data_IF_978218784686
#
_entry.id   IF_978218784686
#
_cell.length_a   1.000
_cell.length_b   1.000
_cell.length_c   1.000
_cell.angle_alpha   90.00
_cell.angle_beta   90.00
_cell.angle_gamma   90.00
#
_symmetry.space_group_name_H-M   'P 1'
#
loop_
_entity.id
_entity.type
_entity.pdbx_description
1 polymer ?
#
# COMPACT_ATOMS: atom_id res chain seq x y z
N UNK A 1 -9.62 -21.65 35.16
CA UNK A 1 -10.70 -21.44 34.48
C UNK A 1 -9.75 -20.52 32.85
N UNK A 2 -9.86 -21.00 31.59
CA UNK A 2 -8.71 -20.09 30.89
C UNK A 2 -9.66 -19.03 29.85
N UNK A 3 -8.67 -17.93 29.23
CA UNK A 3 -9.64 -17.16 28.52
C UNK A 3 -8.78 -16.79 27.41
N UNK A 4 -9.85 -16.57 26.25
CA UNK A 4 -9.08 -16.53 25.00
C UNK A 4 -8.27 -15.03 25.09
N UNK A 5 -7.01 -15.15 24.76
CA UNK A 5 -6.21 -13.54 24.26
C UNK A 5 -6.63 -13.21 23.13
N UNK A 6 -6.74 -11.94 22.94
CA UNK A 6 -7.65 -10.95 22.02
C UNK A 6 -7.53 -10.04 21.82
N UNK A 7 -7.03 -9.04 20.66
CA UNK A 7 -6.72 -7.56 20.69
C UNK A 7 -8.38 -7.26 20.15
N UNK A 8 -9.03 -6.00 20.76
CA UNK A 8 -10.56 -5.62 20.34
C UNK A 8 -9.56 -4.31 19.61
N UNK A 9 -10.85 -4.43 18.78
CA UNK A 9 -11.02 -3.06 17.59
C UNK A 9 -12.35 -2.73 16.97
N UNK A 10 -12.28 -1.48 17.16
CA UNK A 10 -13.41 -0.89 16.86
C UNK A 10 -13.05 0.56 16.39
N UNK A 11 -14.42 1.47 15.99
CA UNK A 11 -14.60 3.00 15.48
C UNK A 11 -15.47 3.15 16.81
N UNK A 12 -14.98 4.61 17.23
CA UNK A 12 -16.07 4.88 18.47
C UNK A 12 -17.52 5.28 17.77
N UNK A 13 -17.38 5.81 16.50
CA UNK A 13 -18.82 6.40 15.43
C UNK A 13 -19.53 5.28 15.06
N UNK A 14 -18.66 3.81 14.91
CA UNK A 14 -19.67 2.46 14.64
C UNK A 14 -19.68 1.14 16.14
N UNK A 15 -19.90 1.67 17.28
CA UNK A 15 -19.10 0.33 18.06
C UNK A 15 -19.86 -0.63 18.00
N UNK A 16 -20.75 -0.84 17.18
CA UNK A 16 -21.54 -1.97 16.81
C UNK A 16 -20.53 -2.73 16.21
N UNK A 17 -19.80 -2.46 15.57
CA UNK A 17 -18.82 -3.21 14.26
C UNK A 17 -17.14 -3.35 14.97
N UNK A 18 -17.31 -4.79 15.62
CA UNK A 18 -16.19 -4.96 16.69
C UNK A 18 -14.99 -6.09 15.70
N UNK A 19 -13.58 -5.86 15.20
CA UNK A 19 -12.61 -6.01 15.05
C UNK A 19 -11.87 -7.19 16.54
N UNK A 20 -11.45 -8.36 16.18
CA UNK A 20 -10.77 -8.90 17.11
C UNK A 20 -9.91 -10.16 16.08
N UNK A 21 -8.74 -9.06 16.44
CA UNK A 21 -7.16 -10.20 16.11
C UNK A 21 -6.90 -11.11 17.16
N UNK A 22 -6.73 -12.37 17.02
CA UNK A 22 -6.55 -13.51 17.84
C UNK A 22 -5.54 -14.27 17.35
N UNK A 23 -4.49 -15.20 18.29
CA UNK A 23 -3.33 -15.63 17.62
C UNK A 23 -3.94 -17.26 17.17
N UNK A 24 -3.72 -17.92 16.40
CA UNK A 24 -3.98 -19.35 16.23
C UNK A 24 -3.36 -20.02 15.96
N UNK A 25 -2.70 -21.05 16.52
CA UNK A 25 -2.09 -22.28 15.81
C UNK A 25 -2.71 -23.50 15.44
N UNK A 26 -2.65 -24.15 14.46
CA UNK A 26 -3.50 -25.42 13.67
C UNK A 26 -4.59 -25.29 14.23
N UNK A 27 -5.23 -24.72 13.59
CA UNK A 27 -7.02 -24.36 14.01
C UNK A 27 -7.30 -23.93 15.48
N UNK A 28 -6.69 -23.33 16.29
CA UNK A 28 -7.15 -23.68 17.57
C UNK A 28 -6.06 -22.00 18.11
N UNK A 29 -7.16 -21.68 19.57
CA UNK A 29 -7.26 -20.37 19.82
C UNK A 29 -6.13 -20.03 20.69
N UNK A 30 -5.50 -19.01 20.45
CA UNK A 30 -4.59 -18.82 22.28
C UNK A 30 -5.32 -18.17 22.97
N UNK A 31 -4.87 -19.19 24.42
CA UNK A 31 -5.89 -19.15 25.68
C UNK A 31 -5.22 -18.65 26.65
N UNK A 32 -4.92 -17.85 27.39
CA UNK A 32 -4.72 -17.41 28.86
C UNK A 32 -5.00 -18.36 30.14
N UNK A 33 -4.25 -19.26 30.83
CA UNK A 33 -4.76 -19.59 32.25
C UNK A 33 -5.01 -18.99 33.45
N UNK A 34 -5.50 -18.82 34.19
CA UNK A 34 -5.46 -17.83 35.54
C UNK A 34 -4.10 -18.03 35.72
N UNK A 35 -3.41 -16.74 35.92
CA UNK A 35 -2.28 -16.66 36.75
C UNK A 35 -0.69 -17.12 35.71
N UNK A 36 -1.31 -17.44 34.23
CA UNK A 36 -0.50 -18.26 33.60
C UNK A 36 0.41 -17.40 33.15
N UNK A 37 2.00 -17.09 32.66
CA UNK A 37 2.42 -16.11 31.58
C UNK A 37 2.41 -16.32 30.21
N UNK A 38 2.42 -17.74 30.38
CA UNK A 38 2.25 -18.52 28.73
C UNK A 38 1.09 -19.06 27.84
N UNK A 39 1.10 -18.65 26.55
CA UNK A 39 -0.34 -18.81 25.92
C UNK A 39 -0.18 -20.18 25.82
N UNK A 40 -1.57 -20.90 25.69
CA UNK A 40 -1.58 -22.23 25.57
C UNK A 40 -2.54 -22.66 24.30
N UNK A 41 -2.40 -23.65 23.58
CA UNK A 41 -3.90 -24.06 22.81
C UNK A 41 -5.43 -23.88 22.82
N UNK A 42 -5.85 -23.38 23.09
CA UNK A 42 -7.28 -23.25 23.37
C UNK A 42 -8.44 -24.33 22.57
N UNK A 43 -9.52 -23.60 22.38
CA UNK A 43 -10.62 -24.04 21.26
C UNK A 43 -10.48 -23.68 20.10
N UNK A 44 -11.31 -24.48 19.17
CA UNK A 44 -10.89 -24.07 17.94
C UNK A 44 -11.65 -22.77 17.52
N UNK A 45 -11.16 -22.25 16.72
CA UNK A 45 -11.76 -21.03 15.69
C UNK A 45 -13.18 -21.28 15.33
N UNK A 46 -13.76 -22.19 14.74
CA UNK A 46 -14.94 -22.58 14.29
C UNK A 46 -15.83 -22.16 15.69
N UNK A 47 -15.54 -23.21 17.23
CA UNK A 47 -15.54 -23.20 18.36
C UNK A 47 -16.07 -21.98 19.08
N UNK A 48 -15.15 -21.14 18.73
CA UNK A 48 -15.01 -19.76 19.33
C UNK A 48 -16.20 -18.60 18.54
N UNK A 49 -15.71 -18.87 17.10
CA UNK A 49 -16.92 -17.48 16.42
C UNK A 49 -18.75 -18.83 17.17
N UNK A 50 -18.91 -19.92 17.04
CA UNK A 50 -19.99 -20.47 17.47
C UNK A 50 -20.69 -19.58 18.93
N UNK A 51 -19.72 -19.55 20.05
CA UNK A 51 -19.71 -19.08 21.24
C UNK A 51 -19.96 -17.97 20.72
N UNK A 52 -19.32 -16.91 20.57
CA UNK A 52 -19.76 -15.58 19.63
C UNK A 52 -20.63 -15.19 20.05
N UNK A 53 -21.20 -15.82 18.25
CA UNK A 53 -21.91 -15.68 17.73
C UNK A 53 -23.15 -15.70 18.88
N UNK A 54 -23.36 -16.78 19.08
CA UNK A 54 -24.96 -17.51 20.46
C UNK A 54 -24.69 -16.32 21.47
N UNK A 55 -23.87 -15.81 22.18
CA UNK A 55 -23.66 -15.12 23.12
C UNK A 55 -24.13 -13.84 23.00
N UNK A 56 -23.76 -13.36 21.61
CA UNK A 56 -23.85 -11.52 21.63
C UNK A 56 -24.95 -11.46 20.68
N UNK A 57 -25.42 -12.47 20.17
CA UNK A 57 -26.85 -12.52 18.99
C UNK A 57 -25.95 -11.75 17.51
N UNK A 58 -24.77 -12.00 17.57
CA UNK A 58 -24.72 -11.36 16.21
C UNK A 58 -23.98 -12.30 14.89
N UNK A 59 -23.84 -11.14 14.23
CA UNK A 59 -22.90 -12.16 12.75
C UNK A 59 -21.67 -12.37 13.35
N UNK A 60 -20.68 -13.45 13.34
CA UNK A 60 -19.36 -13.64 13.29
C UNK A 60 -18.39 -14.19 12.15
N UNK A 61 -17.80 -13.24 12.01
CA UNK A 61 -16.82 -14.01 10.75
C UNK A 61 -15.52 -14.03 11.17
N UNK A 62 -14.67 -15.08 11.25
CA UNK A 62 -13.32 -15.31 12.10
C UNK A 62 -12.45 -16.24 11.23
N UNK A 63 -11.88 -15.97 10.51
CA UNK A 63 -10.77 -16.66 9.77
C UNK A 63 -11.71 -17.16 8.18
N UNK A 64 -12.16 -18.26 8.24
CA UNK A 64 -12.66 -18.64 7.22
C UNK A 64 -14.12 -18.99 7.95
N UNK A 65 -14.13 -18.79 8.61
CA UNK A 65 -15.91 -19.23 9.50
C UNK A 65 -16.63 -18.14 9.44
N UNK A 66 -17.55 -18.20 9.42
CA UNK A 66 -19.10 -17.61 9.56
C UNK A 66 -20.11 -18.00 10.02
N UNK A 67 -20.53 -17.10 11.24
CA UNK A 67 -21.87 -17.76 11.73
C UNK A 67 -22.48 -16.58 11.84
N UNK A 68 -23.51 -16.48 11.91
CA UNK A 68 -25.20 -15.80 11.99
C UNK A 68 -26.02 -16.33 12.68
N UNK A 69 -26.07 -15.58 13.98
CA UNK A 69 -26.84 -15.51 15.09
C UNK A 69 -27.95 -14.60 15.44
N UNK A 70 -28.30 -13.54 14.45
CA UNK A 70 -28.77 -12.58 14.48
C UNK A 70 -30.46 -12.80 14.22
N UNK A 71 -30.99 -12.11 15.04
CA UNK A 71 -33.05 -12.37 15.44
C UNK A 71 -33.15 -12.40 13.82
N UNK A 72 -33.96 -12.72 13.63
CA UNK A 72 -34.92 -13.36 12.48
C UNK A 72 -35.39 -12.06 12.13
N UNK A 73 -35.21 -10.89 11.51
CA UNK A 73 -35.32 -9.24 10.80
C UNK A 73 -34.52 -8.38 10.99
N UNK A 74 -33.63 -8.20 12.06
CA UNK A 74 -32.62 -7.30 12.34
C UNK A 74 -30.94 -7.85 11.32
N UNK A 75 -30.87 -7.12 10.09
CA UNK A 75 -29.53 -7.41 9.57
C UNK A 75 -28.88 -5.87 10.16
N UNK A 76 -28.29 -5.64 10.92
CA UNK A 76 -27.73 -4.27 11.23
C UNK A 76 -26.61 -3.76 10.38
N UNK A 77 -26.25 -4.84 8.74
CA UNK A 77 -25.71 -4.37 8.05
C UNK A 77 -26.56 -3.40 6.90
N UNK A 78 -28.23 -3.78 6.65
CA UNK A 78 -28.87 -3.38 6.01
C UNK A 78 -29.06 -1.81 6.60
N UNK A 79 -28.75 -1.40 7.57
CA UNK A 79 -29.09 0.16 8.20
C UNK A 79 -27.95 0.92 8.14
N UNK A 80 -26.28 -0.01 7.89
CA UNK A 80 -25.12 0.76 7.68
C UNK A 80 -25.10 0.54 6.09
N UNK A 81 -25.61 0.04 5.31
CA UNK A 81 -25.35 0.10 3.78
C UNK A 81 -25.94 1.89 3.14
N UNK A 82 -25.00 2.77 2.93
CA UNK A 82 -25.01 4.11 3.31
C UNK A 82 -26.82 4.42 1.99
N UNK A 83 -27.32 4.98 2.66
CA UNK A 83 -28.06 5.75 1.05
C UNK A 83 -27.36 6.45 0.20
N UNK A 84 -27.52 6.10 -1.13
CA UNK A 84 -26.64 6.71 -2.29
C UNK A 84 -26.46 7.76 -2.11
N UNK A 85 -25.39 8.14 -1.46
CA UNK A 85 -24.35 9.22 -0.75
C UNK A 85 -24.32 9.96 -2.10
N UNK A 86 -25.17 11.24 -2.30
CA UNK A 86 -24.29 12.02 -3.49
C UNK A 86 -22.79 12.02 -3.64
N UNK A 87 -22.47 10.72 -4.64
CA UNK A 87 -21.00 11.44 -5.29
C UNK A 87 -20.54 12.73 -4.80
N UNK A 88 -20.01 13.00 -3.84
CA UNK A 88 -19.29 13.60 -3.41
C UNK A 88 -17.47 13.73 -3.83
N UNK A 89 -17.04 13.74 -5.02
CA UNK A 89 -15.24 13.54 -5.47
C UNK A 89 -14.73 13.65 -3.96
N UNK A 90 -14.41 12.53 -3.44
CA UNK A 90 -13.62 12.42 -1.91
C UNK A 90 -12.44 12.04 -2.74
N UNK A 91 -11.32 12.80 -1.91
CA UNK A 91 -9.94 12.17 -2.34
C UNK A 91 -9.15 12.21 -1.55
N UNK A 92 -8.18 10.96 -1.96
CA UNK A 92 -7.62 10.14 -0.37
C UNK A 92 -5.97 11.01 -0.30
N UNK A 93 -5.61 10.91 0.22
CA UNK A 93 -4.06 11.80 0.05
C UNK A 93 -3.11 10.52 0.64
N UNK A 94 -2.17 9.97 -0.40
CA UNK A 94 -1.52 9.24 -0.32
C UNK A 94 -0.08 9.31 -0.33
N UNK A 95 1.09 8.64 0.80
CA UNK A 95 2.53 8.59 0.39
C UNK A 95 2.42 7.14 0.51
N UNK A 96 3.36 6.81 -0.69
CA UNK A 96 4.17 5.01 -0.17
C UNK A 96 5.09 5.89 -0.91
N UNK A 97 6.16 4.20 0.12
CA UNK A 97 7.43 4.23 0.35
C UNK A 97 8.17 3.06 -0.29
N UNK A 98 8.67 3.13 -1.38
CA UNK A 98 9.59 1.88 -2.09
C UNK A 98 10.42 2.44 -3.18
N UNK A 99 11.17 1.00 -3.52
CA UNK A 99 12.13 1.05 -4.57
C UNK A 99 11.65 1.94 -6.20
N UNK A 100 10.57 2.37 -6.56
CA UNK A 100 10.37 3.00 -7.82
C UNK A 100 11.40 3.90 -8.07
N UNK A 101 11.83 3.38 -9.85
CA UNK A 101 12.96 4.36 -10.41
C UNK A 101 11.98 5.66 -10.58
N UNK A 102 13.08 6.88 -10.12
CA UNK A 102 12.88 8.27 -10.66
C UNK A 102 11.99 8.41 -12.34
N UNK A 103 12.64 7.66 -13.34
CA UNK A 103 12.14 7.36 -13.79
C UNK A 103 11.14 6.89 -15.05
N UNK A 104 10.60 5.95 -14.09
CA UNK A 104 9.18 5.33 -13.84
C UNK A 104 7.71 6.76 -13.11
N UNK A 105 8.38 7.61 -12.53
CA UNK A 105 7.17 8.02 -12.07
C UNK A 105 6.48 9.16 -12.75
N UNK A 106 6.87 9.80 -14.16
CA UNK A 106 6.24 10.38 -14.65
C UNK A 106 5.24 9.76 -15.72
N UNK A 107 5.69 8.61 -16.08
CA UNK A 107 4.53 7.33 -16.49
C UNK A 107 3.91 6.70 -15.99
N UNK A 108 4.06 6.77 -14.56
CA UNK A 108 2.99 6.51 -13.48
C UNK A 108 1.89 7.24 -13.63
N UNK A 109 2.60 8.59 -13.00
CA UNK A 109 1.48 9.60 -13.04
C UNK A 109 0.78 10.05 -14.37
N UNK A 110 0.86 9.76 -15.32
CA UNK A 110 0.26 9.81 -17.21
C UNK A 110 -0.54 8.67 -16.87
N UNK A 111 0.03 6.98 -16.85
CA UNK A 111 -1.23 6.39 -16.74
C UNK A 111 -2.23 6.18 -15.97
N UNK A 112 -2.27 7.01 -14.67
CA UNK A 112 -3.05 6.77 -13.76
C UNK A 112 -4.15 8.28 -14.02
N UNK A 113 -3.47 8.89 -14.42
CA UNK A 113 -4.24 10.53 -14.90
C UNK A 113 -4.06 11.11 -13.17
N UNK A 114 -3.06 10.98 -12.22
CA UNK A 114 -2.78 11.80 -11.33
C UNK A 114 -2.22 12.37 -11.01
N UNK A 115 -1.97 13.59 -10.85
CA UNK A 115 -0.56 14.60 -10.24
C UNK A 115 0.16 13.56 -8.86
N UNK A 116 1.67 13.27 -9.35
CA UNK A 116 2.81 12.61 -8.51
C UNK A 116 4.01 13.38 -7.98
N UNK A 117 4.09 13.88 -6.62
CA UNK A 117 4.94 14.12 -6.29
C UNK A 117 6.02 13.24 -5.88
N UNK A 118 6.95 13.06 -6.43
CA UNK A 118 8.47 12.09 -5.78
C UNK A 118 9.32 13.02 -5.03
N UNK A 119 9.55 12.40 -3.46
CA UNK A 119 10.74 12.91 -2.97
C UNK A 119 11.92 11.49 -2.95
N UNK A 120 13.07 11.78 -3.20
CA UNK A 120 14.58 11.08 -2.72
C UNK A 120 14.64 10.49 -1.12
N UNK A 121 14.62 9.36 -1.05
CA UNK A 121 15.09 8.90 0.28
C UNK A 121 16.39 8.23 0.02
N UNK A 122 16.81 7.81 0.99
CA UNK A 122 17.98 7.30 0.97
C UNK A 122 17.87 5.70 1.31
N UNK A 123 19.24 5.41 0.39
CA UNK A 123 19.45 3.90 -0.22
C UNK A 123 18.39 3.36 -1.43
N UNK A 124 18.91 4.46 -2.18
CA UNK A 124 17.29 4.39 -3.43
C UNK A 124 16.24 4.11 -3.33
N UNK A 125 15.72 4.55 -2.07
CA UNK A 125 13.87 4.53 -1.98
C UNK A 125 13.75 5.63 -2.02
N UNK A 126 12.08 5.80 -2.50
CA UNK A 126 11.50 7.27 -2.98
C UNK A 126 10.25 6.96 -2.29
N UNK A 127 9.61 8.42 -1.57
CA UNK A 127 8.47 8.41 -1.61
C UNK A 127 7.20 9.10 -2.44
N UNK A 128 6.45 8.64 -3.15
CA UNK A 128 5.26 8.96 -3.79
C UNK A 128 4.67 9.70 -3.10
N UNK A 129 3.57 11.12 -3.19
CA UNK A 129 3.12 11.47 -3.06
C UNK A 129 1.84 12.06 -4.09
N UNK A 130 0.78 11.70 -3.57
CA UNK A 130 -0.58 12.03 -4.57
C UNK A 130 -2.17 12.14 -4.17
N UNK A 131 -2.92 13.36 -3.88
CA UNK A 131 -3.69 12.81 -3.75
C UNK A 131 -4.75 12.29 -5.07
N UNK A 132 -5.79 10.98 -4.77
CA UNK A 132 -6.09 9.77 -5.42
C UNK A 132 -7.56 9.84 -5.05
N UNK A 133 -8.98 10.11 -6.32
CA UNK A 133 -10.09 10.07 -5.98
C UNK A 133 -10.59 8.79 -5.32
N UNK A 134 -11.24 8.71 -4.66
CA UNK A 134 -11.57 7.54 -3.54
C UNK A 134 -12.16 6.17 -4.01
N UNK A 135 -12.42 6.03 -5.25
CA UNK A 135 -12.91 5.23 -6.07
C UNK A 135 -11.71 4.69 -6.79
N UNK A 136 -10.69 4.87 -6.26
CA UNK A 136 -9.43 4.49 -6.53
C UNK A 136 -7.79 4.33 -5.48
N UNK A 137 -8.77 4.44 -4.46
CA UNK A 137 -8.25 3.97 -3.21
C UNK A 137 -7.84 2.60 -3.50
N UNK A 138 -6.35 2.42 -2.50
CA UNK A 138 -6.02 1.31 -2.47
C UNK A 138 -4.86 0.84 -3.83
N UNK A 139 -5.00 1.76 -4.53
CA UNK A 139 -3.67 1.42 -5.82
C UNK A 139 -2.15 1.63 -4.98
N UNK A 140 -1.76 0.64 -5.89
CA UNK A 140 0.28 0.95 -5.57
C UNK A 140 0.56 1.23 -6.61
N UNK A 141 1.36 2.75 -6.70
CA UNK A 141 2.38 3.00 -7.48
C UNK A 141 3.07 2.41 -7.81
N UNK A 142 4.39 1.79 -6.94
CA UNK A 142 5.36 1.52 -7.02
C UNK A 142 5.71 -0.24 -6.69
N UNK A 143 6.77 -0.52 -6.83
CA UNK A 143 7.37 -1.80 -7.09
C UNK A 143 7.10 -2.32 -5.70
N UNK A 144 6.85 -3.99 -5.51
CA UNK A 144 6.94 -4.59 -4.20
C UNK A 144 7.85 -4.85 -3.59
N UNK A 145 8.68 -5.22 -2.09
CA UNK A 145 7.34 -4.45 -1.42
C UNK A 145 7.31 -3.11 -1.09
N UNK A 146 6.18 -2.60 -0.64
CA UNK A 146 6.01 -1.14 -0.38
C UNK A 146 5.45 -1.19 0.91
N UNK A 147 5.68 0.93 1.58
CA UNK A 147 4.79 1.21 2.56
C UNK A 147 4.23 1.90 2.38
N UNK A 148 2.64 2.22 2.72
CA UNK A 148 1.90 3.12 2.08
C UNK A 148 1.33 3.71 3.49
N UNK A 149 1.30 5.22 3.53
CA UNK A 149 0.04 6.24 4.37
C UNK A 149 -0.45 6.62 3.76
N UNK A 150 -2.24 6.53 4.22
CA UNK A 150 -3.57 7.10 3.40
C UNK A 150 -3.85 7.83 4.43
N UNK A 151 -4.62 8.91 4.33
CA UNK A 151 -5.79 9.51 4.97
C UNK A 151 -7.16 9.16 4.61
N UNK A 152 -7.55 8.26 5.28
CA UNK A 152 -9.39 8.27 4.87
C UNK A 152 -9.88 8.64 6.50
N UNK A 153 -11.23 9.51 5.77
CA UNK A 153 -12.02 10.12 6.51
C UNK A 153 -11.48 10.52 7.91
N UNK A 154 -10.44 11.45 7.44
CA UNK A 154 -9.85 11.78 8.63
C UNK A 154 -8.50 11.26 9.60
N UNK A 155 -8.40 9.70 9.40
CA UNK A 155 -7.63 8.79 9.81
C UNK A 155 -6.24 8.47 8.72
N UNK A 156 -5.23 8.65 9.78
CA UNK A 156 -4.32 8.05 9.24
C UNK A 156 -4.33 5.57 9.23
N UNK A 157 -3.75 5.83 7.77
CA UNK A 157 -3.39 3.83 8.08
C UNK A 157 -2.03 4.11 7.41
N UNK A 158 -1.82 2.81 7.82
CA UNK A 158 -0.43 2.31 7.32
C UNK A 158 -0.29 1.34 7.25
N UNK A 159 0.35 0.78 5.89
CA UNK A 159 0.00 -0.57 5.19
C UNK A 159 1.62 -1.22 4.81
N UNK A 160 1.59 -2.26 5.12
CA UNK A 160 2.81 -3.03 4.07
C UNK A 160 2.42 -3.78 3.03
N UNK A 161 2.48 -3.68 1.80
CA UNK A 161 2.35 -4.73 0.90
C UNK A 161 3.51 -5.30 0.29
N UNK A 162 3.48 -6.69 0.80
CA UNK A 162 5.03 -7.58 0.27
C UNK A 162 4.48 -8.17 -1.07
N UNK A 163 3.60 -8.68 -0.94
CA UNK A 163 3.49 -9.40 -2.85
C UNK A 163 1.98 -9.05 -3.38
N UNK A 164 1.56 -9.62 -4.50
CA UNK A 164 0.30 -8.93 -5.12
C UNK A 164 -0.57 -9.80 -4.27
N UNK A 165 -0.62 -11.02 -3.08
CA UNK A 165 -1.81 -11.07 -2.26
C UNK A 165 -2.15 -10.56 -1.44
N UNK A 166 -3.30 -9.47 -1.63
CA UNK A 166 -3.78 -8.81 -0.67
C UNK A 166 -4.42 -9.62 1.10
N UNK A 167 -4.02 -10.87 1.35
CA UNK A 167 -4.00 -12.10 2.21
C UNK A 167 -2.84 -11.44 3.84
N UNK A 168 -1.82 -10.68 2.83
CA UNK A 168 -0.76 -10.74 3.44
C UNK A 168 -0.21 -9.02 3.46
N UNK A 169 -1.73 -8.31 3.78
CA UNK A 169 -1.08 -7.34 4.12
C UNK A 169 -1.17 -6.60 5.55
N UNK A 170 -0.32 -6.21 5.89
CA UNK A 170 -0.10 -5.27 7.61
C UNK A 170 -0.60 -4.56 7.54
N UNK A 171 -1.62 -4.01 8.24
CA UNK A 171 -2.08 -2.94 8.43
C UNK A 171 -1.90 -2.06 10.02
N UNK A 172 -2.13 -0.97 10.03
CA UNK A 172 -2.63 -0.13 11.30
C UNK A 172 -3.13 1.13 11.29
N UNK A 173 -4.36 1.19 11.48
CA UNK A 173 -4.89 2.04 12.05
C UNK A 173 -5.55 3.05 12.96
N UNK A 174 -5.61 4.38 13.15
CA UNK A 174 -5.03 4.87 14.02
C UNK A 174 -6.25 5.85 14.05
N UNK A 175 -7.42 5.93 13.62
CA UNK A 175 -8.78 5.86 13.61
C UNK A 175 -9.53 4.61 14.80
N UNK A 176 -8.71 3.71 15.13
CA UNK A 176 -9.22 2.48 15.91
C UNK A 176 -8.89 2.50 17.00
N UNK A 177 -9.85 2.80 17.90
CA UNK A 177 -9.63 1.83 19.46
C UNK A 177 -9.18 0.93 19.95
N UNK A 178 -8.31 0.28 20.26
CA UNK A 178 -7.40 -0.88 20.62
C UNK A 178 -7.47 -1.29 22.13
N UNK A 179 -7.94 -2.55 21.90
CA UNK A 179 -7.65 -2.87 23.53
C UNK A 179 -7.64 -4.43 23.34
N UNK A 180 -6.17 -4.85 24.18
CA UNK A 180 -6.17 -5.58 24.34
C UNK A 180 -6.48 -6.82 25.83
N UNK A 181 -6.93 -8.02 25.20
CA UNK A 181 -8.00 -8.80 26.66
C UNK A 181 -7.56 -10.32 26.87
N UNK A 182 -7.14 -9.89 27.96
CA UNK A 182 -6.38 -11.74 28.64
C UNK A 182 -7.28 -12.38 29.75
N UNK A 183 -8.92 -12.18 29.53
CA UNK A 183 -9.53 -12.39 30.68
C UNK A 183 -9.15 -11.96 31.99
N UNK A 184 -9.27 -12.65 32.79
CA UNK A 184 -8.83 -12.01 34.16
C UNK A 184 -7.70 -11.84 34.67
N UNK A 185 -6.86 -12.12 34.31
CA UNK A 185 -5.23 -11.28 34.03
C UNK A 185 -5.04 -9.65 33.76
N UNK A 186 -4.54 -8.94 34.80
CA UNK A 186 -3.82 -7.88 33.91
C UNK A 186 -3.11 -7.94 32.77
N UNK A 187 -3.27 -7.60 32.16
CA UNK A 187 -2.88 -6.96 30.55
C UNK A 187 -1.06 -6.82 31.09
N UNK A 188 -0.24 -5.79 31.75
CA UNK A 188 0.49 -5.45 32.64
C UNK A 188 1.50 -7.42 33.19
N UNK A 189 0.47 -8.12 33.65
CA UNK A 189 1.07 -9.26 34.25
C UNK A 189 1.25 -10.45 33.39
N UNK A 190 1.24 -10.28 31.77
CA UNK A 190 1.24 -11.09 31.20
C UNK A 190 2.93 -10.97 30.42
N UNK A 191 3.77 -11.65 29.79
CA UNK A 191 4.98 -11.59 29.05
C UNK A 191 4.37 -10.63 27.92
N UNK A 192 5.21 -9.31 27.87
CA UNK A 192 5.38 -8.90 26.68
C UNK A 192 5.47 -9.56 25.58
N UNK A 193 5.67 -10.82 24.86
CA UNK A 193 5.73 -11.41 23.78
C UNK A 193 4.70 -12.12 23.62
N UNK A 194 3.99 -12.66 24.60
CA UNK A 194 2.53 -13.25 24.44
C UNK A 194 1.57 -11.81 23.91
N UNK A 195 1.88 -11.16 24.49
CA UNK A 195 0.71 -9.61 24.17
C UNK A 195 1.20 -9.42 22.77
N UNK A 196 2.46 -9.16 22.27
CA UNK A 196 2.74 -9.46 21.39
C UNK A 196 2.13 -10.40 19.85
N UNK A 197 1.28 -11.38 20.14
CA UNK A 197 0.59 -12.06 19.65
C UNK A 197 -0.29 -12.02 18.76
N UNK A 198 -1.16 -11.26 19.23
CA UNK A 198 -2.20 -10.19 19.16
C UNK A 198 -2.64 -9.07 18.76
N UNK A 199 -1.00 -8.21 19.48
CA UNK A 199 -1.13 -6.23 19.03
C UNK A 199 -0.52 -6.27 18.01
N UNK A 200 -0.48 -5.28 17.76
CA UNK A 200 0.16 -4.63 16.46
C UNK A 200 1.52 -3.91 16.66
N UNK A 201 2.12 -4.15 17.65
CA UNK A 201 3.54 -4.22 17.95
C UNK A 201 4.76 -4.94 16.32
N UNK A 202 4.11 -6.13 16.86
CA UNK A 202 5.08 -7.00 15.31
C UNK A 202 4.70 -6.07 14.32
N UNK A 203 3.36 -5.93 13.76
CA UNK A 203 3.55 -5.58 12.34
C UNK A 203 4.19 -4.17 11.96
N UNK A 204 3.99 -3.28 13.43
CA UNK A 204 4.42 -1.77 12.86
C UNK A 204 5.90 -2.23 12.70
N UNK A 205 6.34 -2.91 13.68
CA UNK A 205 8.29 -3.77 13.63
C UNK A 205 8.45 -3.84 12.15
N UNK A 206 7.79 -4.71 11.57
CA UNK A 206 7.78 -5.42 9.90
C UNK A 206 7.70 -4.29 9.10
N UNK A 207 6.65 -3.64 9.63
CA UNK A 207 6.68 -2.18 8.68
C UNK A 207 7.66 -1.29 8.36
N UNK A 208 8.04 -1.00 10.13
CA UNK A 208 9.46 -0.12 9.74
C UNK A 208 10.72 -0.27 9.28
N UNK A 209 11.00 -2.27 9.25
CA UNK A 209 12.14 -2.66 8.96
C UNK A 209 12.04 -2.45 7.66
N UNK A 210 11.41 -1.93 6.54
CA UNK A 210 11.01 -2.17 5.36
C UNK A 210 11.51 -0.24 4.84
N UNK A 211 11.49 0.46 5.30
CA UNK A 211 11.63 1.86 5.30
C UNK A 211 13.20 2.37 6.32
N UNK A 212 13.96 2.87 5.13
CA UNK A 212 15.12 2.64 5.65
C UNK A 212 15.36 3.92 6.60
N UNK A 213 15.72 4.10 7.66
CA UNK A 213 16.44 5.28 8.32
C UNK A 213 15.47 5.22 9.57
N UNK A 214 14.10 4.11 9.47
CA UNK A 214 12.76 4.26 10.40
C UNK A 214 13.53 4.07 11.81
N UNK A 215 12.93 4.70 12.78
CA UNK A 215 12.83 4.45 14.37
C UNK A 215 11.81 3.95 14.64
N UNK A 216 11.96 2.76 14.88
CA UNK A 216 10.93 1.59 15.45
C UNK A 216 10.43 1.81 16.64
N UNK A 217 11.17 2.38 17.99
CA UNK A 217 10.57 2.95 18.83
C UNK A 217 10.12 3.75 18.73
N UNK A 218 10.34 4.68 18.09
CA UNK A 218 9.15 5.79 17.86
C UNK A 218 8.03 5.76 17.25
N UNK A 219 8.44 4.82 15.85
CA UNK A 219 6.82 4.31 15.52
C UNK A 219 5.64 3.44 16.63
N UNK A 220 5.97 2.81 17.47
CA UNK A 220 5.94 2.28 18.17
C UNK A 220 5.54 2.96 19.44
N UNK A 221 5.88 4.15 20.02
CA UNK A 221 5.14 5.01 20.87
C UNK A 221 4.69 5.91 20.36
N UNK A 222 4.05 6.15 18.91
CA UNK A 222 3.15 6.92 17.86
C UNK A 222 1.46 6.12 18.35
N UNK A 223 1.58 4.84 18.47
CA UNK A 223 0.29 3.72 18.73
C UNK A 223 -0.57 4.83 19.66
N UNK A 224 -0.24 5.67 20.48
CA UNK A 224 -0.79 5.57 21.60
C UNK A 224 -0.78 7.31 21.31
N UNK A 225 -0.93 7.88 19.88
CA UNK A 225 -1.10 9.19 19.93
C UNK A 225 -2.58 9.55 18.70
N UNK A 226 -3.11 10.31 18.36
CA UNK A 226 -4.09 10.57 17.84
C UNK A 226 -3.96 12.08 17.05
N UNK A 227 -4.84 12.02 15.60
CA UNK A 227 -5.03 12.95 14.88
C UNK A 227 -3.53 13.41 14.34
N UNK A 228 -3.75 15.05 14.38
CA UNK A 228 -2.21 15.50 14.04
C UNK A 228 -1.28 15.19 14.93
N UNK A 229 -0.96 14.68 15.76
CA UNK A 229 0.04 14.19 16.80
C UNK A 229 0.72 12.49 16.22
N UNK A 230 -0.53 12.08 15.92
CA UNK A 230 -0.21 10.63 15.23
C UNK A 230 0.82 11.02 14.08
N UNK A 231 0.09 11.47 12.95
CA UNK A 231 0.52 11.97 11.70
C UNK A 231 1.71 12.44 11.86
N UNK A 232 2.30 13.30 12.73
CA UNK A 232 3.76 13.84 12.90
C UNK A 232 4.53 12.58 13.27
N UNK A 233 3.99 11.95 14.54
CA UNK A 233 5.17 11.32 14.34
C UNK A 233 5.49 10.13 13.79
N UNK A 234 4.51 9.54 13.24
CA UNK A 234 4.77 8.57 12.60
C UNK A 234 5.45 8.74 11.18
N UNK A 235 5.31 10.19 10.84
CA UNK A 235 5.73 10.69 9.85
C UNK A 235 7.51 10.67 9.76
N UNK A 236 7.60 11.26 11.15
CA UNK A 236 8.99 11.40 12.11
C UNK A 236 9.91 9.89 12.24
N UNK A 237 8.94 9.16 12.83
CA UNK A 237 9.71 7.38 12.88
C UNK A 237 9.92 7.05 11.80
N UNK A 238 9.56 7.09 10.73
CA UNK A 238 9.64 6.41 8.82
C UNK A 238 10.88 7.83 8.62
N UNK A 239 11.22 8.77 8.54
CA UNK A 239 12.22 9.34 8.60
C UNK A 239 11.96 9.78 7.38
N UNK A 240 10.70 9.99 6.97
CA UNK A 240 10.17 11.19 5.98
C UNK A 240 10.17 12.76 6.41
N UNK A 241 10.60 13.77 5.58
CA UNK A 241 10.42 14.73 5.03
C UNK A 241 9.27 15.70 6.49
N UNK A 242 9.50 16.56 6.74
CA UNK A 242 8.35 17.57 7.45
C UNK A 242 7.33 17.29 6.96
N UNK A 243 7.29 18.05 5.74
CA UNK A 243 5.96 18.82 5.06
C UNK A 243 5.22 17.27 4.00
N UNK A 244 5.61 16.06 4.59
CA UNK A 244 4.96 14.99 4.48
C UNK A 244 3.69 14.93 5.51
N UNK A 245 4.18 15.62 6.61
CA UNK A 245 2.49 15.13 7.34
C UNK A 245 2.05 16.45 7.24
N UNK A 246 2.06 17.51 6.78
CA UNK A 246 1.56 18.87 6.48
C UNK A 246 0.79 18.31 5.05
N UNK A 247 1.18 17.78 4.13
CA UNK A 247 0.66 17.12 3.04
C UNK A 247 -0.37 16.06 3.61
N UNK A 248 -0.31 14.91 4.57
CA UNK A 248 -1.14 14.43 4.24
C UNK A 248 -2.26 14.69 5.17
N UNK A 249 -2.19 15.96 6.15
CA UNK A 249 -3.39 16.91 6.67
C UNK A 249 -3.86 17.70 6.21
N UNK A 250 -3.52 18.02 4.45
CA UNK A 250 -4.21 18.77 3.21
C UNK A 250 -3.62 20.33 4.06
N UNK A 251 -2.93 20.60 4.70
CA UNK A 251 -2.24 21.94 4.89
C UNK A 251 -1.21 22.40 3.82
N UNK A 252 -0.96 21.33 2.85
CA UNK A 252 0.07 21.86 1.66
C UNK A 252 -0.08 20.83 0.36
N UNK A 253 0.11 20.85 -0.75
CA UNK A 253 0.11 20.12 -1.81
C UNK A 253 1.37 19.30 -1.69
N UNK A 254 0.96 18.15 -2.98
CA UNK A 254 2.24 17.50 -3.06
C UNK A 254 3.51 17.86 -3.58
N UNK A 255 3.35 18.69 -4.70
CA UNK A 255 4.46 19.50 -4.86
C UNK A 255 5.06 20.40 -4.20
N UNK A 256 4.70 21.04 -2.72
CA UNK A 256 5.16 22.12 -1.71
C UNK A 256 6.53 21.18 -1.22
N UNK A 257 5.84 19.92 -0.78
CA UNK A 257 7.09 18.99 0.28
C UNK A 257 8.71 19.32 -0.48
N UNK A 258 9.46 20.15 0.64
CA UNK A 258 10.89 19.85 0.46
C UNK A 258 11.31 18.92 -0.19
N UNK A 259 11.88 19.23 -1.57
CA UNK A 259 13.03 18.04 -2.27
C UNK A 259 12.07 17.54 -2.89
N UNK A 260 10.51 17.78 -3.29
CA UNK A 260 9.02 17.00 -3.82
C UNK A 260 9.50 17.32 -5.24
N UNK A 261 9.53 16.62 -6.71
CA UNK A 261 9.71 16.75 -7.67
C UNK A 261 8.37 16.58 -8.28
N UNK A 262 7.63 17.41 -8.57
CA UNK A 262 6.27 16.95 -9.23
C UNK A 262 6.25 16.98 -10.71
N UNK A 263 5.14 15.77 -10.47
CA UNK A 263 5.41 15.07 -12.27
C UNK A 263 3.70 15.05 -12.37
N UNK A 264 3.00 16.23 -13.56
CA UNK A 264 1.35 16.13 -13.84
C UNK A 264 1.22 15.08 -14.43
N UNK A 265 -0.32 15.08 -14.31
CA UNK A 265 -0.62 13.92 -14.93
C UNK A 265 -1.08 14.26 -16.80
N UNK A 266 0.07 14.48 -17.45
CA UNK A 266 0.09 15.22 -18.77
C UNK A 266 -0.07 13.67 -19.62
N UNK A 267 -0.20 13.39 -20.78
CA UNK A 267 -1.19 12.80 -22.13
C UNK A 267 0.54 12.20 -22.13
N UNK A 268 0.13 10.80 -21.83
CA UNK A 268 1.38 8.81 -22.29
C UNK A 268 2.73 9.95 -22.89
N UNK A 269 2.53 10.83 -24.11
CA UNK A 269 4.01 11.25 -24.81
C UNK A 269 4.81 12.05 -24.21
N UNK A 270 4.42 13.15 -23.19
CA UNK A 270 4.84 14.15 -22.47
C UNK A 270 5.52 13.21 -21.46
N UNK A 271 5.17 11.83 -20.87
CA UNK A 271 5.42 11.43 -19.55
C UNK A 271 6.27 10.65 -19.98
N UNK A 272 6.78 10.06 -20.89
CA UNK A 272 7.83 9.40 -21.78
C UNK A 272 9.08 10.22 -21.94
N UNK A 273 8.37 10.94 -22.52
CA UNK A 273 9.87 12.15 -22.95
C UNK A 273 10.40 13.12 -21.77
N UNK A 274 9.59 12.60 -20.58
CA UNK A 274 10.62 13.31 -18.99
C UNK A 274 10.83 12.10 -18.51
N UNK A 275 10.23 10.75 -18.95
CA UNK A 275 11.22 9.51 -18.50
C UNK A 275 12.40 9.74 -18.79
N UNK A 276 12.66 9.48 -20.36
CA UNK A 276 13.84 9.31 -20.85
C UNK A 276 14.64 10.12 -20.75
N UNK A 277 14.58 11.51 -20.44
CA UNK A 277 15.07 12.62 -19.93
C UNK A 277 15.84 12.54 -18.93
N UNK A 278 14.87 11.64 -17.71
CA UNK A 278 15.51 11.04 -16.47
C UNK A 278 16.17 10.13 -16.05
N UNK A 279 15.99 9.37 -17.32
CA UNK A 279 17.34 8.25 -17.60
C UNK A 279 18.17 8.89 -18.11
N UNK A 280 18.39 9.69 -18.88
CA UNK A 280 19.63 10.05 -19.54
C UNK A 280 20.24 10.67 -19.07
N UNK A 281 20.11 12.04 -17.75
CA UNK A 281 20.63 12.88 -17.03
C UNK A 281 21.03 12.73 -15.99
N UNK A 282 19.95 11.25 -15.72
CA UNK A 282 20.54 10.71 -13.85
C UNK A 282 20.14 11.74 -12.88
N UNK A 283 19.79 11.24 -11.50
CA UNK A 283 19.96 12.36 -10.78
C UNK A 283 21.65 12.66 -10.67
N UNK A 284 21.69 14.20 -10.51
CA UNK A 284 23.28 14.80 -10.27
C UNK A 284 24.17 14.08 -9.93
N UNK A 285 23.78 13.60 -8.90
CA UNK A 285 24.81 12.77 -7.61
C UNK A 285 25.49 11.40 -8.08
N UNK A 286 24.94 10.54 -9.19
CA UNK A 286 25.51 9.21 -9.59
C UNK A 286 26.21 9.25 -10.77
N UNK A 287 27.42 8.80 -10.96
CA UNK A 287 28.02 8.44 -11.73
C UNK A 287 27.28 7.49 -12.49
N UNK A 288 27.57 8.16 -13.85
CA UNK A 288 26.70 7.06 -14.93
C UNK A 288 27.12 5.96 -15.61
N UNK A 289 25.78 5.19 -15.52
CA UNK A 289 26.30 3.52 -15.33
C UNK A 289 27.16 3.02 -16.67
N UNK A 290 28.19 2.11 -16.33
CA UNK A 290 28.97 1.72 -17.57
C UNK A 290 27.75 1.07 -18.83
N UNK A 291 26.45 1.03 -18.48
CA UNK A 291 25.68 1.00 -19.61
C UNK A 291 25.37 2.36 -20.24
N UNK A 292 25.26 2.91 -19.24
CA UNK A 292 24.63 4.59 -19.36
C UNK A 292 25.58 5.15 -20.25
N UNK A 293 26.89 5.11 -20.01
CA UNK A 293 27.88 5.76 -21.06
C UNK A 293 28.26 5.12 -22.02
N UNK A 294 27.52 3.67 -21.97
CA UNK A 294 28.10 3.21 -23.54
C UNK A 294 26.90 3.45 -24.76
N UNK A 295 25.34 3.22 -23.93
CA UNK A 295 24.31 3.77 -24.42
C UNK A 295 24.55 5.37 -24.98
N UNK A 296 25.00 6.10 -24.49
CA UNK A 296 25.66 7.56 -24.54
C UNK A 296 26.33 7.70 -26.00
N UNK A 297 27.44 6.86 -25.70
CA UNK A 297 28.48 7.05 -26.71
C UNK A 297 28.18 6.45 -28.41
N UNK A 298 26.83 5.33 -28.26
CA UNK A 298 26.16 4.85 -29.47
C UNK A 298 25.31 6.24 -29.91
N UNK A 299 24.35 6.85 -28.70
CA UNK A 299 23.50 7.90 -29.28
C UNK A 299 24.37 8.89 -29.99
N UNK A 300 25.35 9.32 -29.57
CA UNK A 300 26.05 10.36 -29.96
C UNK A 300 26.99 10.07 -31.16
N UNK A 301 27.55 9.12 -31.03
CA UNK A 301 28.66 8.62 -32.45
C UNK A 301 27.65 8.34 -33.68
N UNK A 302 26.65 7.24 -33.26
CA UNK A 302 25.96 6.26 -34.52
C UNK A 302 24.60 6.82 -34.19
N UNK A 303 23.53 7.98 -34.70
CA UNK A 303 22.32 7.61 -34.36
C UNK A 303 21.81 7.04 -35.62
N UNK A 304 22.30 6.18 -36.48
CA UNK A 304 21.28 5.71 -37.32
C UNK A 304 21.05 4.06 -36.99
N UNK A 305 22.09 3.53 -36.00
CA UNK A 305 21.81 2.27 -34.82
C UNK A 305 20.90 2.27 -34.22
N UNK A 306 20.31 3.70 -33.63
CA UNK A 306 18.95 4.03 -33.24
C UNK A 306 17.76 3.65 -34.08
N UNK A 307 17.73 4.67 -34.86
CA UNK A 307 16.65 5.00 -35.90
C UNK A 307 16.54 3.01 -36.97
N UNK A 308 17.56 2.44 -36.83
CA UNK A 308 17.58 0.78 -37.09
C UNK A 308 16.95 0.13 -35.97
N UNK A 309 17.28 0.11 -34.58
CA UNK A 309 16.79 -0.34 -33.38
C UNK A 309 15.31 -0.10 -33.55
N UNK A 310 14.72 0.91 -33.34
CA UNK A 310 13.24 1.45 -32.88
C UNK A 310 12.47 1.12 -34.40
N UNK A 311 12.73 1.11 -35.67
CA UNK A 311 12.12 0.30 -36.69
C UNK A 311 12.17 -1.23 -36.62
N UNK A 312 13.12 -1.67 -36.36
CA UNK A 312 12.85 -3.44 -35.42
C UNK A 312 12.01 -3.39 -34.19
N UNK A 313 11.66 -2.71 -33.41
CA UNK A 313 10.93 -2.27 -32.11
C UNK A 313 9.61 -2.26 -32.58
N UNK A 314 9.31 -1.05 -33.50
CA UNK A 314 7.86 -0.54 -33.93
C UNK A 314 7.23 -1.70 -35.11
N UNK A 315 8.08 -2.36 -35.41
CA UNK A 315 7.51 -4.09 -36.54
C UNK A 315 7.13 -4.93 -35.24
N UNK A 316 7.95 -5.37 -34.50
CA UNK A 316 7.69 -6.15 -33.64
C UNK A 316 6.67 -5.55 -32.95
N UNK A 317 6.44 -4.26 -32.10
CA UNK A 317 5.16 -3.95 -31.21
C UNK A 317 4.09 -3.89 -32.35
N UNK A 318 3.96 -3.71 -33.24
CA UNK A 318 2.70 -3.36 -34.67
C UNK A 318 2.81 -5.46 -34.73
N UNK A 319 3.08 -5.93 -34.82
CA UNK A 319 3.06 -7.32 -35.45
C UNK A 319 2.38 -8.15 -34.30
N UNK A 320 2.93 -7.97 -32.75
CA UNK A 320 2.53 -7.89 -31.27
C UNK A 320 0.73 -7.65 -31.14
N UNK A 321 0.71 -6.41 -31.24
CA UNK A 321 -0.48 -5.21 -31.35
C UNK A 321 -1.74 -6.13 -32.27
N UNK A 322 -1.49 -6.44 -33.80
CA UNK A 322 -2.09 -7.22 -34.81
C UNK A 322 -2.42 -8.75 -34.44
N UNK A 323 -1.72 -9.44 -33.48
CA UNK A 323 -1.67 -10.39 -32.81
C UNK A 323 -2.34 -10.61 -31.60
N UNK A 324 -2.71 -9.79 -30.71
CA UNK A 324 -3.93 -9.23 -30.09
C UNK A 324 -5.16 -8.86 -30.09
N UNK A 325 -4.98 -8.65 -31.18
CA UNK A 325 -6.32 -8.05 -32.12
C UNK A 325 -7.10 -9.15 -32.41
N UNK A 326 -6.23 -10.08 -33.47
CA UNK A 326 -7.07 -11.10 -34.15
C UNK A 326 -6.57 -12.50 -33.50
N UNK A 327 -6.37 -12.43 -32.02
CA UNK A 327 -6.87 -13.54 -31.10
C UNK A 327 -8.31 -14.05 -31.23
N UNK A 328 -8.77 -14.53 -31.49
CA UNK A 328 -10.19 -15.44 -31.04
C UNK A 328 -10.91 -15.15 -30.10
N UNK A 329 -9.88 -15.74 -28.91
CA UNK A 329 -10.69 -15.51 -27.81
C UNK A 329 -10.47 -14.09 -26.79
N UNK A 330 -12.08 -13.63 -26.26
CA UNK A 330 -11.64 -12.42 -25.94
C UNK A 330 -10.69 -11.98 -24.09
N UNK A 331 -10.45 -12.97 -23.94
CA UNK A 331 -9.70 -13.15 -22.18
C UNK A 331 -8.62 -14.21 -22.25
N UNK A 332 -7.95 -14.26 -23.25
CA UNK A 332 -6.82 -14.99 -23.44
C UNK A 332 -5.28 -14.25 -22.66
N UNK A 333 -4.69 -15.20 -21.50
CA UNK A 333 -3.67 -13.67 -21.01
C UNK A 333 -2.32 -13.49 -22.00
N UNK A 334 -2.49 -13.74 -23.08
CA UNK A 334 -1.72 -13.97 -24.01
C UNK A 334 -2.18 -12.67 -24.96
N UNK A 335 -3.58 -12.44 -24.90
CA UNK A 335 -3.76 -10.92 -25.67
C UNK A 335 -3.62 -9.70 -24.27
N UNK A 336 -3.47 -9.97 -23.14
CA UNK A 336 -3.03 -8.85 -22.39
C UNK A 336 -1.50 -8.87 -22.68
N UNK A 337 -0.94 -10.25 -22.51
CA UNK A 337 0.65 -9.57 -22.78
C UNK A 337 1.23 -9.06 -24.37
N UNK A 338 0.68 -9.58 -25.56
CA UNK A 338 0.74 -9.11 -26.51
C UNK A 338 0.47 -7.51 -26.84
N UNK A 339 -0.75 -6.76 -26.04
CA UNK A 339 -1.05 -5.89 -25.79
C UNK A 339 -0.51 -4.86 -25.59
N UNK A 340 0.07 -5.12 -24.07
CA UNK A 340 0.98 -4.58 -23.22
C UNK A 340 2.29 -4.48 -23.61
N UNK A 341 3.29 -5.60 -24.12
CA UNK A 341 4.42 -5.66 -24.23
C UNK A 341 4.46 -5.20 -26.05
N UNK A 342 3.34 -5.41 -26.54
CA UNK A 342 3.55 -4.17 -28.12
C UNK A 342 3.19 -3.16 -28.40
N UNK A 343 2.33 -2.81 -27.17
CA UNK A 343 2.37 -1.27 -26.93
C UNK A 343 3.50 -0.31 -26.21
N UNK A 344 3.94 -1.11 -25.39
CA UNK A 344 5.35 -0.85 -24.58
C UNK A 344 7.17 -0.47 -25.82
N UNK A 345 6.71 -1.34 -26.65
CA UNK A 345 7.85 -1.58 -28.10
C UNK A 345 7.88 -0.61 -28.45
N UNK A 346 6.33 -0.11 -29.04
CA UNK A 346 5.78 0.70 -29.82
C UNK A 346 6.13 2.11 -29.34
N UNK A 347 5.88 2.41 -28.14
CA UNK A 347 6.39 3.01 -27.48
C UNK A 347 7.97 3.58 -27.15
N UNK A 348 8.90 2.55 -26.73
CA UNK A 348 10.16 2.71 -26.80
C UNK A 348 10.67 2.89 -28.43
N UNK A 349 10.10 2.85 -29.52
CA UNK A 349 10.41 2.65 -30.85
C UNK A 349 10.34 4.43 -30.64
N UNK A 350 9.40 4.76 -30.78
CA UNK A 350 9.34 5.96 -30.58
C UNK A 350 10.11 6.86 -30.16
N UNK A 351 10.25 6.52 -28.91
CA UNK A 351 11.48 7.17 -28.14
C UNK A 351 12.88 7.63 -28.82
N UNK A 352 13.48 6.50 -29.05
CA UNK A 352 14.12 6.35 -29.96
C UNK A 352 14.57 7.41 -31.41
N UNK A 353 13.02 6.99 -32.06
CA UNK A 353 13.44 7.68 -33.05
C UNK A 353 12.99 9.42 -32.92
N UNK A 354 12.36 9.57 -31.70
CA UNK A 354 12.36 10.92 -31.40
C UNK A 354 14.24 11.77 -30.91
N UNK A 355 15.12 11.11 -30.41
CA UNK A 355 15.89 10.68 -29.66
C UNK A 355 17.34 10.56 -31.16
N UNK A 356 16.86 9.84 -32.25
CA UNK A 356 18.15 10.54 -33.49
C UNK A 356 17.40 11.40 -34.57
N UNK A 357 16.51 12.27 -33.68
CA UNK A 357 16.53 13.69 -34.64
C UNK A 357 17.06 14.67 -33.80
#
# INVERSE_FOLDING_TARGET
ESSVLAQLEWFEATPQLLGLNIAVENGRVATLAEGAQDAQAGITVSELASQLASHFKAEVRLGGEHVDALPQGDSPLAEFLPEEVEETESSVRVVEIGRTPASSVPLLAALEGVDVADVELNNGYRALLAEIPEDKSGWNFGDLPLVSLAMTDGDLHLYLVTDDHLEHVLTHNWGMTTRIVTGSASVESVDPSVVDLVGDRPALREIAAHVPGADVEALLAAQDLNGVHAITAVVKALALPHGVAEFLQGSIEAGDVEGAVLHNARGISNAIGRSVDIMMTGNKEEDPSAIQKAYMAVVSDRPWILSALASIEAAAGAALLVSAVKAAKPRSGWKIFSGVFGGALLVDAFAELALAR
#
